data_IF_137916713571
#
_entry.id   IF_137916713571
#
_cell.length_a   1.000
_cell.length_b   1.000
_cell.length_c   1.000
_cell.angle_alpha   90.00
_cell.angle_beta   90.00
_cell.angle_gamma   90.00
#
_symmetry.space_group_name_H-M   'P 1'
#
loop_
_entity.id
_entity.type
_entity.pdbx_description
1 polymer ?
#
# COMPACT_ATOMS: atom_id res chain seq x y z
N UNK A 1 8.95 8.76 -25.89
CA UNK A 1 8.21 8.65 -24.81
C UNK A 1 7.81 7.24 -24.03
N UNK A 2 8.31 6.97 -23.43
CA UNK A 2 8.09 6.13 -22.35
C UNK A 2 6.49 5.60 -21.86
N UNK A 3 5.88 5.10 -22.47
CA UNK A 3 4.95 4.20 -21.79
C UNK A 3 5.21 3.11 -20.71
N UNK A 4 5.72 3.52 -19.85
CA UNK A 4 5.85 2.54 -18.41
C UNK A 4 4.23 2.77 -17.85
N UNK A 5 3.25 2.11 -18.40
CA UNK A 5 2.19 1.79 -17.90
C UNK A 5 2.52 0.65 -16.82
N UNK A 6 3.21 1.32 -15.88
CA UNK A 6 3.11 -0.15 -15.44
C UNK A 6 1.73 0.19 -14.08
N UNK A 7 1.63 -0.94 -14.41
CA UNK A 7 -0.34 -0.49 -13.50
C UNK A 7 -0.06 -0.63 -11.93
N UNK A 8 0.03 0.58 -11.81
CA UNK A 8 -0.46 0.12 -9.91
C UNK A 8 -1.47 -0.61 -9.34
N UNK A 9 -0.82 -1.41 -8.36
CA UNK A 9 -1.90 -2.20 -7.63
C UNK A 9 -2.46 -1.60 -7.23
N UNK A 10 -4.26 -1.90 -7.36
CA UNK A 10 -5.18 -1.43 -6.24
C UNK A 10 -6.03 -2.39 -5.36
N UNK A 11 -6.04 -2.62 -4.36
CA UNK A 11 -6.73 -3.48 -4.00
C UNK A 11 -7.81 -2.81 -3.04
N UNK A 12 -8.97 -2.74 -3.36
CA UNK A 12 -10.73 -2.26 -2.15
C UNK A 12 -10.52 -3.57 -1.47
N UNK A 13 -9.96 -3.48 -0.42
CA UNK A 13 -10.31 -4.05 0.99
C UNK A 13 -11.83 -4.30 1.39
N UNK A 14 -12.44 -3.25 0.87
CA UNK A 14 -14.23 -3.52 1.27
C UNK A 14 -15.13 -4.34 0.41
N UNK A 15 -14.15 -5.48 -0.65
CA UNK A 15 -14.59 -6.63 -1.28
C UNK A 15 -14.34 -7.42 -1.07
N UNK A 16 -13.61 -7.47 0.13
CA UNK A 16 -12.41 -9.06 1.15
C UNK A 16 -13.47 -9.46 2.18
N UNK A 17 -13.53 -10.56 2.46
CA UNK A 17 -14.06 -11.08 3.63
C UNK A 17 -13.00 -10.63 4.78
N UNK A 18 -13.77 -10.34 5.86
CA UNK A 18 -12.97 -9.72 6.85
C UNK A 18 -11.97 -10.62 7.60
N UNK A 19 -12.16 -12.00 7.31
CA UNK A 19 -11.41 -12.48 7.72
C UNK A 19 -9.97 -12.48 6.59
N UNK A 20 -10.21 -12.51 6.11
CA UNK A 20 -9.14 -12.59 4.91
C UNK A 20 -8.10 -11.40 4.91
N UNK A 21 -9.29 -10.06 5.02
CA UNK A 21 -8.08 -8.91 4.37
C UNK A 21 -7.01 -8.70 4.84
N UNK A 22 -6.86 -9.11 6.34
CA UNK A 22 -5.03 -8.84 7.00
C UNK A 22 -4.49 -9.64 6.33
N UNK A 23 -4.82 -10.78 6.33
CA UNK A 23 -3.84 -11.40 5.69
C UNK A 23 -3.32 -11.58 4.24
N UNK A 24 -4.43 -10.66 3.33
CA UNK A 24 -4.39 -10.65 1.87
C UNK A 24 -3.12 -9.33 1.66
N UNK A 25 -3.42 -8.19 2.81
CA UNK A 25 -2.63 -7.11 2.99
C UNK A 25 -1.46 -7.23 2.79
N UNK A 26 -1.41 -7.81 3.70
CA UNK A 26 0.17 -7.88 4.42
C UNK A 26 0.57 -8.91 3.76
N UNK A 27 0.28 -9.50 3.13
CA UNK A 27 1.10 -10.50 2.22
C UNK A 27 1.60 -9.65 0.77
N UNK A 28 1.17 -8.94 0.82
CA UNK A 28 0.57 -7.46 -0.98
C UNK A 28 1.66 -6.99 -0.48
N UNK A 29 2.23 -6.51 0.90
CA UNK A 29 2.99 -5.51 1.69
C UNK A 29 4.20 -6.03 1.88
N UNK A 30 4.46 -7.33 1.87
CA UNK A 30 5.73 -8.21 2.11
C UNK A 30 6.63 -8.21 1.35
N UNK A 31 5.43 -8.44 -0.03
CA UNK A 31 6.00 -8.83 -1.53
C UNK A 31 5.98 -7.26 -2.11
N UNK A 32 6.10 -6.54 -1.50
CA UNK A 32 6.14 -5.06 -2.70
C UNK A 32 7.73 -5.04 -3.11
N UNK A 33 7.53 -5.02 -4.69
CA UNK A 33 9.16 -4.60 -5.44
C UNK A 33 9.85 -3.30 -4.72
N UNK A 34 11.05 -3.11 -4.55
CA UNK A 34 11.62 -2.00 -4.35
C UNK A 34 11.20 -0.92 -5.61
N UNK A 35 10.59 0.12 -5.44
CA UNK A 35 10.46 1.32 -6.77
C UNK A 35 8.92 0.86 -6.81
N UNK A 36 7.82 -0.14 -6.76
CA UNK A 36 6.50 -0.56 -6.80
C UNK A 36 5.48 0.48 -5.33
N UNK A 37 4.63 0.92 -6.08
CA UNK A 37 3.61 1.14 -5.24
C UNK A 37 2.31 -0.39 -4.85
N UNK A 38 1.69 0.00 -3.70
CA UNK A 38 0.11 -0.37 -3.96
C UNK A 38 -1.05 0.62 -3.19
N UNK A 39 -1.91 0.59 -3.85
CA UNK A 39 -3.13 1.27 -3.12
C UNK A 39 -4.09 0.66 -2.03
N UNK A 40 -4.18 1.27 -1.44
CA UNK A 40 -5.69 0.67 -0.40
C UNK A 40 -6.72 1.38 -0.10
N UNK A 41 -7.71 0.81 -0.45
CA UNK A 41 -9.31 1.38 -0.64
C UNK A 41 -10.02 0.99 0.93
N UNK A 42 -10.24 1.72 1.57
CA UNK A 42 -10.90 1.14 3.00
C UNK A 42 -12.30 1.93 3.55
N UNK A 43 -12.87 1.51 4.09
CA UNK A 43 -14.41 2.16 4.46
C UNK A 43 -14.06 2.94 5.89
N UNK A 44 -12.74 2.62 6.32
CA UNK A 44 -12.16 3.08 7.41
C UNK A 44 -10.51 3.55 7.62
N UNK A 45 -9.86 4.32 8.33
CA UNK A 45 -8.64 4.91 8.15
C UNK A 45 -7.84 3.58 7.95
N UNK A 46 -7.08 3.48 7.67
CA UNK A 46 -6.09 1.90 7.49
C UNK A 46 -4.84 2.29 8.18
N UNK A 47 -4.47 3.58 9.19
CA UNK A 47 -3.53 3.37 10.11
C UNK A 47 -2.28 1.99 10.41
N UNK A 48 -2.98 1.47 10.89
CA UNK A 48 -2.06 0.24 11.04
C UNK A 48 -1.42 -0.34 10.18
N UNK A 49 -1.73 -0.19 8.81
CA UNK A 49 -0.94 -0.48 7.61
C UNK A 49 0.29 0.27 7.59
N UNK A 50 0.38 1.71 8.08
CA UNK A 50 1.56 2.48 7.93
C UNK A 50 3.01 1.78 8.55
N UNK A 51 2.59 1.78 9.88
CA UNK A 51 3.03 0.92 11.17
C UNK A 51 3.80 -0.28 10.39
N UNK A 52 3.07 -1.44 9.73
CA UNK A 52 3.31 -2.40 9.19
C UNK A 52 4.33 -2.51 7.92
N UNK A 53 3.66 -1.57 7.10
CA UNK A 53 5.26 -0.86 6.04
C UNK A 53 6.31 -0.59 6.82
N UNK A 54 6.58 0.08 7.60
CA UNK A 54 7.49 0.63 7.95
C UNK A 54 8.54 -0.04 8.50
N UNK A 55 7.62 -1.27 9.38
CA UNK A 55 8.11 -2.38 10.05
C UNK A 55 8.73 -3.12 9.13
N UNK A 56 8.49 -4.01 7.67
CA UNK A 56 9.15 -4.55 7.11
C UNK A 56 9.75 -4.08 6.01
N UNK A 57 9.76 -2.91 5.62
CA UNK A 57 10.59 -1.68 4.95
C UNK A 57 11.43 -1.37 4.79
N UNK A 58 11.54 -0.63 6.48
CA UNK A 58 12.51 0.36 7.13
C UNK A 58 12.15 1.55 6.61
N UNK A 59 13.46 2.26 6.33
CA UNK A 59 13.45 3.23 5.38
C UNK A 59 12.89 3.27 3.99
N UNK A 60 12.87 2.48 3.39
CA UNK A 60 12.59 2.52 2.26
C UNK A 60 10.61 2.31 1.90
N UNK A 61 9.99 2.55 3.31
CA UNK A 61 8.55 2.67 3.48
C UNK A 61 8.32 4.54 2.85
N UNK A 62 7.47 4.35 2.41
CA UNK A 62 6.77 5.68 1.91
C UNK A 62 5.34 5.27 1.88
N UNK A 63 4.74 6.26 2.92
CA UNK A 63 2.91 6.33 2.87
C UNK A 63 2.16 7.56 2.62
N UNK A 64 1.65 8.03 1.88
CA UNK A 64 0.38 8.78 1.67
C UNK A 64 -0.73 8.62 1.58
N UNK A 65 -1.36 9.62 1.97
CA UNK A 65 -3.40 9.23 1.65
C UNK A 65 -3.37 9.76 0.73
N UNK A 66 -4.16 9.43 -0.29
CA UNK A 66 -5.29 9.65 -1.43
C UNK A 66 -6.58 10.38 -1.44
N UNK A 67 -7.22 9.63 -0.48
CA UNK A 67 -8.38 10.15 -0.11
C UNK A 67 -8.36 9.88 1.30
N UNK A 68 -9.03 10.96 2.45
CA UNK A 68 -9.37 10.91 3.67
C UNK A 68 -10.66 11.07 4.00
N UNK A 69 -11.61 9.87 4.23
CA UNK A 69 -12.87 9.76 4.43
C UNK A 69 -13.93 10.92 4.40
N UNK A 70 -15.16 10.82 4.96
CA UNK A 70 -15.49 10.08 5.43
C UNK A 70 -16.04 8.63 4.99
N UNK A 71 -16.66 8.71 3.79
CA UNK A 71 -16.98 7.70 2.79
C UNK A 71 -16.14 6.92 2.59
N UNK A 72 -14.73 7.52 2.18
CA UNK A 72 -13.68 6.07 1.34
C UNK A 72 -12.34 6.34 1.87
N UNK A 73 -11.58 5.89 2.44
CA UNK A 73 -9.68 6.19 2.86
C UNK A 73 -8.97 5.22 2.11
N UNK A 74 -8.00 6.17 0.98
CA UNK A 74 -7.37 5.28 -0.19
C UNK A 74 -5.77 6.16 0.63
N UNK A 75 -5.04 4.48 0.50
CA UNK A 75 -3.64 5.35 1.12
C UNK A 75 -2.66 4.38 -0.24
N UNK A 76 -1.90 5.22 -0.23
CA UNK A 76 -0.31 4.71 -1.34
C UNK A 76 0.33 4.19 -0.30
N UNK A 77 0.27 3.17 -0.34
CA UNK A 77 2.19 2.14 0.19
C UNK A 77 3.14 2.14 -0.99
N UNK A 78 4.03 2.83 -0.67
CA UNK A 78 5.45 2.40 -1.43
C UNK A 78 6.92 1.80 -0.74
N UNK A 79 7.53 1.16 -1.54
CA UNK A 79 8.35 0.75 -1.38
C UNK A 79 9.40 1.54 -1.94
N UNK A 80 10.91 1.96 -1.70
CA UNK A 80 11.96 2.96 -2.57
C UNK A 80 12.69 1.77 -3.15
N UNK A 81 13.52 2.60 -3.81
CA UNK A 81 14.40 1.96 -4.14
C UNK A 81 15.69 2.22 -3.26
N UNK A 82 16.90 1.01 -2.79
CA UNK A 82 17.66 1.35 -2.44
C UNK A 82 18.88 2.06 -2.75
N UNK A 83 18.71 3.24 -2.25
CA UNK A 83 20.14 4.00 -3.24
C UNK A 83 21.10 3.23 -2.95
N UNK A 84 21.42 3.18 -3.89
CA UNK A 84 23.30 2.58 -3.40
C UNK A 84 24.13 4.04 -3.17
N UNK A 85 24.80 3.56 -1.94
CA UNK A 85 25.69 4.46 -1.71
C UNK A 85 27.19 4.10 -2.28
#
# INVERSE_FOLDING_TARGET
>A
MSDSDDTETVLDVRRLEPQQRHAIVQRLIDRLPPGRSLQVIADHNPRPLRGYLEMVHGDEADWSYLEQGPEVWRVKLRRGVASAL
#
